data_IF_995477547421
#
_entry.id   IF_995477547421
#
_cell.length_a   1.000
_cell.length_b   1.000
_cell.length_c   1.000
_cell.angle_alpha   90.00
_cell.angle_beta   90.00
_cell.angle_gamma   90.00
#
_symmetry.space_group_name_H-M   'P 1'
#
loop_
_entity.id
_entity.type
_entity.pdbx_description
1 polymer ?
#
# COMPACT_ATOMS: atom_id res chain seq x y z
N UNK A 1 3.85 -1.34 -12.20
CA UNK A 1 3.53 0.57 -12.77
C UNK A 1 3.52 1.03 -14.00
N UNK A 2 2.90 1.87 -13.99
CA UNK A 2 3.03 2.40 -15.31
C UNK A 2 2.00 4.00 -15.28
N UNK A 3 2.80 5.05 -16.30
CA UNK A 3 1.88 6.21 -15.84
C UNK A 3 1.50 6.99 -17.56
N UNK A 4 0.51 7.32 -17.88
CA UNK A 4 0.55 8.42 -18.96
C UNK A 4 0.61 9.79 -18.47
N UNK A 5 0.19 11.02 -19.53
CA UNK A 5 0.08 12.70 -18.97
C UNK A 5 -0.50 12.69 -17.69
N UNK A 6 -1.43 11.98 -17.43
CA UNK A 6 -2.42 12.28 -16.37
C UNK A 6 -2.48 11.57 -15.27
N UNK A 7 -2.32 10.14 -15.09
CA UNK A 7 -2.09 9.29 -14.40
C UNK A 7 -1.11 8.26 -14.18
N UNK A 8 -0.82 8.04 -12.41
CA UNK A 8 0.22 7.27 -12.32
C UNK A 8 -0.98 5.83 -12.15
N UNK A 9 -0.48 4.97 -12.79
CA UNK A 9 -0.80 3.64 -12.82
C UNK A 9 -0.68 2.62 -11.50
N UNK A 10 -1.09 1.86 -10.80
CA UNK A 10 -0.88 1.33 -9.86
C UNK A 10 -1.40 -0.10 -10.23
N UNK A 11 -0.90 -1.16 -10.25
CA UNK A 11 -1.81 -2.63 -10.18
C UNK A 11 -0.62 -3.68 -9.51
N UNK A 12 -1.49 -4.41 -8.80
CA UNK A 12 -0.70 -5.52 -7.79
C UNK A 12 -2.12 -6.67 -7.98
N UNK A 13 -0.95 -8.15 -8.10
CA UNK A 13 -2.15 -9.16 -7.95
C UNK A 13 -1.03 -9.92 -6.23
N UNK A 14 -2.42 -10.05 -5.56
CA UNK A 14 -2.55 -11.03 -4.64
C UNK A 14 -2.73 -12.66 -4.57
N UNK A 15 -2.55 -12.65 -5.64
CA UNK A 15 -3.44 -14.07 -6.15
C UNK A 15 -2.06 -15.09 -6.32
N UNK A 16 -1.83 -15.93 -5.91
CA UNK A 16 -0.43 -16.92 -6.49
C UNK A 16 -0.99 -17.93 -6.54
N UNK A 17 -2.02 -18.17 -7.76
CA UNK A 17 -2.84 -19.64 -7.41
C UNK A 17 -1.54 -20.31 -8.46
N UNK A 18 -0.16 -20.35 -8.91
CA UNK A 18 0.63 -20.96 -9.42
C UNK A 18 1.48 -21.78 -8.71
N UNK A 19 1.25 -21.59 -7.06
CA UNK A 19 2.14 -21.78 -6.41
C UNK A 19 1.33 -22.58 -5.57
N UNK A 20 0.07 -21.81 -4.37
CA UNK A 20 -0.31 -22.01 -3.67
C UNK A 20 -2.09 -22.14 -3.43
N UNK A 21 -2.40 -23.48 -3.39
CA UNK A 21 -4.09 -23.46 -3.76
C UNK A 21 -4.43 -23.60 -2.38
N UNK A 22 -4.16 -23.86 -0.87
CA UNK A 22 -4.44 -23.07 -0.18
C UNK A 22 -4.74 -21.30 0.44
N UNK A 23 -4.37 -20.73 -0.45
CA UNK A 23 -4.84 -18.99 -0.42
C UNK A 23 -5.74 -18.80 -0.70
N UNK A 24 -6.94 -19.50 -0.82
CA UNK A 24 -8.50 -19.36 -1.45
C UNK A 24 -9.04 -18.05 -0.31
N UNK A 25 -8.30 -17.85 0.56
CA UNK A 25 -8.93 -16.97 1.93
C UNK A 25 -9.69 -15.44 1.56
N UNK A 26 -10.83 -15.32 2.02
CA UNK A 26 -10.98 -14.24 2.12
C UNK A 26 -10.77 -14.17 3.50
N UNK A 27 -10.19 -13.34 3.75
CA UNK A 27 -9.67 -12.55 5.30
C UNK A 27 -9.85 -11.38 5.71
N UNK A 28 -10.09 -11.15 7.07
CA UNK A 28 -9.53 -9.16 7.12
C UNK A 28 -8.55 -9.28 7.25
N UNK A 29 -7.88 -8.23 5.87
CA UNK A 29 -6.30 -7.69 5.97
C UNK A 29 -6.71 -6.32 5.27
N UNK A 30 -5.33 -5.87 5.16
CA UNK A 30 -4.85 -4.54 4.56
C UNK A 30 -4.33 -4.66 3.16
N UNK A 31 -4.37 -3.92 2.82
CA UNK A 31 -3.44 -3.89 1.32
C UNK A 31 -2.83 -2.37 1.14
N UNK A 32 -2.00 -2.11 1.86
CA UNK A 32 -0.99 -0.59 1.61
C UNK A 32 -0.44 -0.23 0.70
N UNK A 33 0.22 0.66 0.49
CA UNK A 33 0.85 1.23 -0.27
C UNK A 33 1.41 2.73 -0.04
N UNK A 34 2.77 2.98 0.17
CA UNK A 34 3.78 3.46 0.30
C UNK A 34 4.07 4.47 -0.97
N UNK A 35 4.05 5.45 -1.34
CA UNK A 35 4.59 6.65 -2.44
C UNK A 35 5.30 7.99 -1.66
N UNK A 36 6.32 7.96 -1.99
CA UNK A 36 7.46 8.51 -1.81
C UNK A 36 7.93 9.64 -3.17
N UNK A 37 7.96 11.05 -3.12
CA UNK A 37 7.78 11.57 -4.27
C UNK A 37 8.60 12.76 -3.84
N UNK A 38 9.04 13.07 -2.52
CA UNK A 38 9.66 14.08 -2.50
C UNK A 38 10.49 14.17 -0.99
N UNK A 39 11.73 14.14 -0.64
CA UNK A 39 12.18 14.89 0.40
C UNK A 39 11.17 15.24 1.72
N UNK A 40 11.29 14.53 3.00
CA UNK A 40 10.56 15.29 4.07
C UNK A 40 8.81 13.95 4.21
N UNK A 41 8.50 13.36 3.75
CA UNK A 41 7.89 12.57 4.13
C UNK A 41 7.49 12.07 5.66
N UNK A 42 6.90 11.22 6.09
CA UNK A 42 6.37 10.33 6.99
C UNK A 42 7.72 8.86 6.82
N UNK A 43 8.83 8.97 8.18
CA UNK A 43 9.99 7.99 7.98
C UNK A 43 10.03 7.60 9.65
N UNK A 44 9.04 7.97 10.63
CA UNK A 44 10.24 7.81 12.28
C UNK A 44 8.83 7.79 13.21
N UNK A 45 7.50 7.40 12.68
CA UNK A 45 6.61 7.23 13.82
C UNK A 45 6.72 5.21 14.26
N UNK A 46 5.68 5.28 15.18
CA UNK A 46 5.70 3.89 15.46
C UNK A 46 4.41 3.02 14.76
N UNK A 47 3.80 4.19 14.06
CA UNK A 47 2.57 3.26 12.99
C UNK A 47 2.44 4.42 11.83
N UNK A 48 2.13 3.66 11.26
CA UNK A 48 1.97 4.45 9.39
C UNK A 48 0.56 5.27 9.81
N UNK A 49 -0.17 5.67 8.55
CA UNK A 49 -1.22 6.02 8.53
C UNK A 49 -2.82 5.41 8.95
N UNK A 50 -2.74 4.49 8.98
CA UNK A 50 -3.70 3.10 9.86
C UNK A 50 -3.33 2.56 10.96
N UNK A 51 -2.25 3.11 11.53
CA UNK A 51 -1.84 2.82 13.03
C UNK A 51 -1.11 1.61 12.66
N UNK A 52 -0.65 1.02 11.65
CA UNK A 52 -0.18 -0.58 11.57
C UNK A 52 1.55 0.09 11.99
N UNK A 53 2.52 -0.88 12.32
CA UNK A 53 3.48 -0.95 12.74
C UNK A 53 4.54 -0.96 11.24
N UNK A 54 4.44 -0.39 10.60
CA UNK A 54 5.10 0.16 9.64
C UNK A 54 5.76 1.34 9.63
N UNK A 55 7.17 1.24 8.95
CA UNK A 55 7.87 1.77 8.99
C UNK A 55 9.02 2.14 7.45
N UNK A 56 9.86 3.58 7.14
CA UNK A 56 10.29 3.88 5.99
C UNK A 56 11.68 3.86 6.39
N UNK A 57 12.89 3.73 5.72
CA UNK A 57 14.24 3.91 6.07
C UNK A 57 15.24 3.87 4.98
N UNK A 58 16.31 4.07 4.87
CA UNK A 58 17.34 4.11 3.50
C UNK A 58 16.97 5.61 2.49
N UNK A 59 16.82 6.43 3.47
CA UNK A 59 16.38 7.90 2.76
C UNK A 59 14.75 8.26 2.25
N UNK A 60 14.18 6.86 2.15
CA UNK A 60 12.82 7.06 1.98
C UNK A 60 11.76 7.57 2.76
N UNK A 61 11.18 8.28 2.70
CA UNK A 61 9.98 8.84 3.91
C UNK A 61 9.11 9.30 2.59
N UNK A 62 7.33 8.47 3.36
CA UNK A 62 6.54 8.57 2.05
C UNK A 62 5.80 9.85 2.47
N UNK A 63 5.38 10.58 1.42
CA UNK A 63 4.26 11.46 1.10
C UNK A 63 2.83 10.86 1.54
N UNK A 64 3.01 9.70 1.02
CA UNK A 64 1.35 9.35 0.82
C UNK A 64 1.44 7.83 0.98
N UNK A 65 0.04 8.03 1.61
CA UNK A 65 -0.33 5.83 2.00
C UNK A 65 -1.81 5.62 1.34
N UNK A 66 -1.88 4.45 0.37
CA UNK A 66 -3.20 4.15 0.45
C UNK A 66 -3.04 2.38 0.98
N UNK A 67 -4.85 2.98 1.34
CA UNK A 67 -5.09 1.64 1.97
C UNK A 67 -6.22 1.32 1.51
N UNK A 68 -6.46 0.04 1.56
CA UNK A 68 -7.62 -0.74 1.11
C UNK A 68 -7.89 -1.44 2.29
N UNK A 69 -8.97 -1.92 2.73
CA UNK A 69 -9.68 -2.99 3.63
C UNK A 69 -10.76 -4.04 3.41
N UNK A 70 -10.00 -5.01 3.22
CA UNK A 70 -11.10 -6.21 2.25
C UNK A 70 -11.50 -6.99 4.04
N UNK A 71 -12.79 -7.18 3.74
CA UNK A 71 -13.54 -7.80 4.98
C UNK A 71 -13.50 -9.24 4.82
N UNK A 72 -12.88 -10.26 5.71
CA UNK A 72 -13.35 -11.73 5.14
C UNK A 72 -15.10 -11.85 4.98
N UNK A 73 -15.20 -12.35 3.70
CA UNK A 73 -16.94 -12.88 3.63
C UNK A 73 -17.40 -11.73 3.23
N UNK A 74 -17.15 -10.14 2.98
CA UNK A 74 -18.11 -9.09 2.84
C UNK A 74 -17.27 -8.52 1.67
N UNK A 75 -16.07 -8.25 1.28
CA UNK A 75 -15.39 -8.03 0.37
C UNK A 75 -14.58 -6.34 0.96
N UNK A 76 -14.58 -5.75 -0.62
CA UNK A 76 -13.94 -4.41 -0.08
C UNK A 76 -15.00 -3.82 0.69
N UNK A 77 -14.49 -2.82 2.01
CA UNK A 77 -14.69 -1.96 2.56
C UNK A 77 -14.28 -0.49 2.50
N UNK A 78 -13.09 -0.21 2.40
CA UNK A 78 -12.57 0.99 2.55
C UNK A 78 -11.39 1.51 1.44
N UNK A 79 -11.33 2.46 0.79
CA UNK A 79 -10.26 3.14 -0.17
C UNK A 79 -9.54 4.28 0.39
N UNK A 80 -8.66 4.17 1.48
CA UNK A 80 -7.82 5.55 1.47
C UNK A 80 -6.76 6.10 1.26
N UNK A 81 -6.65 7.50 0.72
CA UNK A 81 -5.59 8.30 0.19
C UNK A 81 -5.33 8.92 1.43
N UNK A 82 -4.24 8.75 2.06
CA UNK A 82 -3.59 9.44 3.22
C UNK A 82 -2.77 10.12 2.49
N UNK A 83 -2.15 11.15 3.41
CA UNK A 83 -1.30 12.63 2.81
C UNK A 83 -0.74 12.89 3.72
N UNK A 84 0.79 12.83 3.73
CA UNK A 84 1.51 13.13 4.97
C UNK A 84 1.58 14.86 5.10
N UNK A 85 1.20 15.66 6.35
CA UNK A 85 0.96 17.20 6.61
C UNK A 85 2.27 17.66 6.71
N UNK A 86 3.41 16.77 7.20
CA UNK A 86 4.24 17.17 8.03
C UNK A 86 4.46 16.64 9.93
N UNK A 87 3.38 16.76 9.92
CA UNK A 87 2.76 16.58 11.29
C UNK A 87 1.33 15.50 11.82
N UNK A 88 1.13 15.14 10.87
CA UNK A 88 -0.08 13.90 10.36
C UNK A 88 -0.34 13.51 9.74
N UNK A 89 -1.63 12.87 9.04
CA UNK A 89 -2.32 12.25 8.26
C UNK A 89 -3.66 12.90 7.78
N UNK A 90 -3.80 13.73 6.16
CA UNK A 90 -4.96 14.09 5.85
C UNK A 90 -6.16 13.01 5.00
N UNK A 91 -6.77 12.59 5.27
CA UNK A 91 -7.39 10.80 5.27
C UNK A 91 -8.92 11.42 4.36
N UNK A 92 -8.34 10.94 3.04
CA UNK A 92 -9.29 11.01 1.65
C UNK A 92 -9.62 9.53 1.31
N UNK A 93 -10.66 9.62 0.38
CA UNK A 93 -10.75 8.44 -0.99
C UNK A 93 -10.05 8.90 -1.77
N UNK A 94 -9.94 7.64 -2.38
CA UNK A 94 -9.75 7.81 -3.63
C UNK A 94 -10.28 8.74 -4.41
N UNK A 95 -11.73 8.41 -4.23
CA UNK A 95 -12.46 9.46 -5.46
C UNK A 95 -12.24 11.29 -4.73
N UNK A 96 -12.15 11.68 -3.68
CA UNK A 96 -12.08 12.77 -3.11
C UNK A 96 -10.44 13.23 -3.97
N UNK A 97 -9.87 12.55 -4.25
CA UNK A 97 -8.37 13.23 -4.67
C UNK A 97 -8.93 12.84 -6.50
N UNK A 98 -10.12 12.59 -7.26
CA UNK A 98 -10.23 12.58 -8.41
C UNK A 98 -9.43 11.37 -9.08
N UNK A 99 -9.35 9.97 -8.17
CA UNK A 99 -8.66 8.99 -8.28
C UNK A 99 -10.06 7.88 -8.70
N UNK A 100 -9.55 7.10 -9.51
CA UNK A 100 -10.63 5.33 -9.20
C UNK A 100 -9.39 4.22 -8.98
N UNK A 101 -10.44 3.53 -8.96
CA UNK A 101 -9.38 1.84 -8.69
C UNK A 101 -10.82 0.59 -9.26
N UNK A 102 -9.91 -0.28 -9.26
CA UNK A 102 -11.44 -1.51 -10.02
C UNK A 102 -10.00 -2.73 -9.55
N UNK A 103 -10.97 -3.69 -8.62
CA UNK A 103 -10.21 -5.02 -8.33
C UNK A 103 -10.81 -6.31 -9.14
N UNK A 104 -10.28 -7.62 -9.08
CA UNK A 104 -11.28 -8.87 -8.81
C UNK A 104 -11.11 -9.27 -7.55
N UNK A 105 -12.20 -10.45 -7.71
CA UNK A 105 -12.39 -11.26 -6.60
C UNK A 105 -13.87 -11.24 -6.01
N UNK A 106 -13.77 -11.53 -5.14
CA UNK A 106 -15.16 -12.16 -4.31
C UNK A 106 -14.72 -12.34 -2.85
N UNK A 107 -16.36 -12.69 -1.95
CA UNK A 107 -16.22 -13.41 -0.58
C UNK A 107 -15.83 -14.67 -0.80
N UNK A 108 -15.59 -15.47 -1.84
CA UNK A 108 -15.02 -16.74 -1.74
C UNK A 108 -13.94 -16.75 -1.82
N UNK A 109 -13.09 -15.83 -2.53
CA UNK A 109 -11.72 -16.34 -3.10
C UNK A 109 -10.56 -14.94 -2.62
N UNK A 110 -11.41 -13.91 -1.73
CA UNK A 110 -10.37 -12.93 -1.42
C UNK A 110 -10.31 -11.54 -2.85
N UNK A 111 -10.00 -10.60 -2.09
CA UNK A 111 -8.94 -9.78 -3.46
C UNK A 111 -7.70 -10.21 -3.98
N UNK A 112 -8.38 -10.72 -5.48
CA UNK A 112 -7.62 -11.07 -6.36
C UNK A 112 -6.51 -9.81 -6.97
N UNK A 113 -6.94 -9.22 -7.45
CA UNK A 113 -6.15 -8.00 -8.35
C UNK A 113 -6.36 -6.44 -8.00
N UNK A 114 -5.95 -5.52 -7.93
CA UNK A 114 -6.40 -4.61 -7.39
C UNK A 114 -5.56 -3.49 -8.63
N UNK A 115 -6.03 -2.87 -10.09
CA UNK A 115 -5.85 -1.71 -10.23
C UNK A 115 -6.13 -0.05 -9.77
N UNK A 116 -5.28 1.01 -10.06
CA UNK A 116 -5.56 2.09 -9.31
C UNK A 116 -5.05 3.08 -10.51
N UNK A 117 -5.36 4.26 -10.72
CA UNK A 117 -5.54 5.39 -11.45
C UNK A 117 -5.33 6.45 -10.73
N UNK A 118 -3.88 7.58 -10.28
CA UNK A 118 -3.50 8.33 -9.60
C UNK A 118 -3.60 9.38 -9.93
N UNK A 119 -4.07 10.10 -10.61
CA UNK A 119 -3.82 11.65 -10.80
C UNK A 119 -2.80 12.26 -10.76
N UNK A 120 -1.96 12.81 -11.38
CA UNK A 120 -0.43 13.52 -10.95
C UNK A 120 -0.85 14.44 -10.21
N UNK A 121 -1.87 15.43 -10.05
CA UNK A 121 -2.23 16.51 -9.22
C UNK A 121 -2.65 16.41 -7.72
N UNK A 122 -2.56 14.72 -7.69
CA UNK A 122 -2.65 13.88 -6.03
C UNK A 122 -1.74 14.30 -5.29
N UNK A 123 -0.65 13.87 -6.18
CA UNK A 123 0.62 13.63 -5.93
C UNK A 123 1.61 14.89 -6.13
N UNK A 124 0.92 15.87 -6.50
CA UNK A 124 2.44 17.15 -6.45
C UNK A 124 2.36 17.35 -7.55
N UNK A 125 2.34 16.32 -8.91
CA UNK A 125 2.65 16.92 -10.20
C UNK A 125 2.88 15.53 -10.74
N UNK A 126 3.34 15.73 -11.99
CA UNK A 126 4.17 14.22 -12.67
C UNK A 126 5.76 14.34 -12.29
N UNK A 127 6.26 13.30 -11.49
CA UNK A 127 7.31 13.24 -10.90
C UNK A 127 7.81 11.81 -10.91
N UNK A 128 9.11 11.30 -10.51
CA UNK A 128 9.46 10.53 -10.36
C UNK A 128 9.15 9.80 -9.28
N UNK A 129 9.11 8.78 -8.88
CA UNK A 129 8.62 7.92 -7.84
C UNK A 129 8.81 6.52 -7.24
N UNK A 130 8.67 6.64 -5.69
CA UNK A 130 9.37 5.47 -5.13
C UNK A 130 8.16 4.92 -4.41
N UNK A 131 7.81 3.37 -4.80
CA UNK A 131 6.54 2.53 -4.09
C UNK A 131 7.27 1.40 -3.74
N UNK A 132 6.17 1.04 -2.68
CA UNK A 132 5.79 0.01 -2.28
C UNK A 132 4.73 -0.57 -1.88
N UNK A 133 4.35 -1.98 -2.30
CA UNK A 133 2.94 -2.20 -2.04
C UNK A 133 3.37 -3.41 -0.75
N UNK A 134 2.28 -3.45 0.62
CA UNK A 134 2.41 -4.19 1.05
C UNK A 134 1.09 -5.12 1.58
N UNK A 135 1.07 -6.29 2.49
CA UNK A 135 -0.20 -7.18 3.46
C UNK A 135 0.13 -6.93 4.77
N UNK A 136 -1.08 -6.41 5.05
CA UNK A 136 -1.07 -6.55 6.84
C UNK A 136 -2.71 -6.53 7.13
N UNK A 137 -2.50 -6.71 8.43
CA UNK A 137 -3.54 -6.97 9.25
C UNK A 137 -4.53 -5.45 9.72
N UNK A 138 -5.15 -5.92 10.79
CA UNK A 138 -5.69 -4.47 11.59
C UNK A 138 -5.08 -4.05 12.56
N UNK A 139 -5.44 -2.57 13.39
CA UNK A 139 -4.57 -2.08 13.84
C UNK A 139 -3.85 -2.55 14.92
N UNK A 140 -2.27 -2.22 14.76
CA UNK A 140 -1.12 -2.50 15.47
C UNK A 140 -0.10 -3.66 14.57
N UNK A 141 -0.64 -4.24 13.78
CA UNK A 141 -0.16 -5.17 12.78
C UNK A 141 0.64 -4.74 11.90
N UNK A 142 1.76 -5.67 11.82
CA UNK A 142 2.74 -5.68 11.02
C UNK A 142 2.66 -6.62 9.50
N UNK A 143 3.57 -6.10 8.45
CA UNK A 143 3.64 -6.57 7.39
C UNK A 143 3.71 -8.08 7.27
N UNK A 144 3.08 -8.93 6.35
CA UNK A 144 3.10 -10.56 6.26
C UNK A 144 3.92 -10.68 4.43
N UNK A 145 3.40 -9.59 3.48
CA UNK A 145 4.02 -9.51 2.32
C UNK A 145 4.49 -8.37 1.70
N UNK A 146 5.22 -8.49 0.94
CA UNK A 146 5.48 -6.83 0.29
C UNK A 146 6.31 -7.16 -1.24
N UNK A 147 5.96 -6.45 -1.98
CA UNK A 147 6.37 -6.30 -3.49
C UNK A 147 7.31 -4.43 -3.42
N UNK A 148 8.71 -4.01 -3.83
CA UNK A 148 9.62 -5.44 -4.00
C UNK A 148 9.53 -6.02 -2.61
N UNK A 149 9.91 -7.26 -2.53
CA UNK A 149 10.41 -8.06 -1.60
C UNK A 149 11.46 -7.13 -0.44
N UNK A 150 11.35 -7.21 0.75
CA UNK A 150 11.91 -6.90 1.85
C UNK A 150 12.26 -7.54 2.87
N UNK A 151 13.53 -7.64 2.92
CA UNK A 151 14.18 -8.65 4.34
C UNK A 151 13.72 -7.98 5.26
N UNK A 152 12.99 -7.61 5.60
CA UNK A 152 12.29 -6.77 7.04
C UNK A 152 10.79 -7.90 7.52
N UNK A 153 10.49 -8.64 6.45
CA UNK A 153 9.37 -9.06 6.40
C UNK A 153 9.88 -10.51 6.55
N UNK A 154 9.22 -11.63 7.37
CA UNK A 154 9.81 -13.15 7.99
C UNK A 154 11.06 -12.95 8.61
N UNK A 155 11.49 -11.92 9.12
CA UNK A 155 12.58 -12.24 9.98
C UNK A 155 12.32 -12.52 11.20
N UNK A 156 11.30 -12.82 11.82
CA UNK A 156 10.87 -13.41 12.89
C UNK A 156 10.08 -14.39 12.97
N UNK A 157 9.11 -14.73 14.32
CA UNK A 157 8.10 -15.65 13.99
C UNK A 157 6.35 -15.07 14.14
N UNK A 158 6.58 -14.33 14.53
CA UNK A 158 5.67 -13.20 15.20
C UNK A 158 5.21 -12.35 13.88
N UNK A 159 5.21 -12.44 12.87
CA UNK A 159 4.63 -11.50 11.42
C UNK A 159 3.94 -10.45 11.50
N UNK A 160 2.80 -10.95 12.53
CA UNK A 160 1.39 -9.80 12.46
C UNK A 160 1.52 -8.69 13.47
N UNK A 161 2.86 -8.95 14.35
CA UNK A 161 2.51 -8.60 15.78
C UNK A 161 3.98 -7.73 16.08
N UNK A 162 4.78 -7.15 15.13
CA UNK A 162 6.31 -7.13 15.09
C UNK A 162 6.12 -6.12 14.69
N UNK A 163 7.21 -5.59 13.62
CA UNK A 163 7.60 -4.05 13.08
C UNK A 163 8.19 -4.03 12.07
N UNK A 164 8.07 -3.80 11.07
CA UNK A 164 8.77 -3.66 9.59
C UNK A 164 9.20 -1.92 9.73
N UNK A 165 10.27 -2.00 8.89
CA UNK A 165 11.24 -0.43 8.49
C UNK A 165 11.54 -0.83 6.70
N UNK A 166 10.96 -0.87 6.22
CA UNK A 166 10.84 -1.46 4.46
C UNK A 166 12.18 0.30 3.97
N UNK A 167 13.30 -0.89 3.12
CA UNK A 167 14.15 -0.06 3.00
C UNK A 167 14.44 -0.36 1.13
N UNK A 168 13.63 -1.28 0.76
CA UNK A 168 13.66 -1.60 -0.65
C UNK A 168 12.06 -0.75 -1.20
N UNK A 169 12.25 0.03 -1.63
CA UNK A 169 10.98 0.77 -2.67
C UNK A 169 11.42 0.52 -3.96
N UNK A 170 10.35 0.44 -4.92
CA UNK A 170 10.45 0.18 -6.40
C UNK A 170 10.69 1.78 -7.36
N UNK A 171 11.75 1.78 -7.47
CA UNK A 171 11.48 3.19 -8.40
C UNK A 171 11.38 3.57 -9.52
N UNK A 172 10.30 4.53 -9.93
CA UNK A 172 9.92 4.83 -11.54
C UNK A 172 10.56 6.05 -11.62
N UNK A 173 11.05 5.96 -13.28
CA UNK A 173 11.64 7.39 -13.32
C UNK A 173 10.85 7.20 -14.18
N UNK A 174 10.43 8.53 -14.64
CA UNK A 174 9.39 9.34 -14.94
C UNK A 174 9.73 10.75 -15.98
N UNK A 175 10.40 10.22 -17.36
CA UNK A 175 10.40 11.66 -18.28
C UNK A 175 9.59 12.19 -18.58
#
# INVERSE_FOLDING_TARGET
>A
MTYDATYLYIGFDTKNTAIDSENTGSWDVAYGIGIDTKPGGYYTGDSDAWGRKINFDAGYAVDYEIYFWWIGGSGLDSDNFCIWTGSGWDYKSISDVSGTFAHTGDTTDGLQTMEIAIPWSAIGGKQDVALIVWVTGGYGSSAVDSIPDDSTIGDNSNEWGDSDTFTNLYFLNVN
#
